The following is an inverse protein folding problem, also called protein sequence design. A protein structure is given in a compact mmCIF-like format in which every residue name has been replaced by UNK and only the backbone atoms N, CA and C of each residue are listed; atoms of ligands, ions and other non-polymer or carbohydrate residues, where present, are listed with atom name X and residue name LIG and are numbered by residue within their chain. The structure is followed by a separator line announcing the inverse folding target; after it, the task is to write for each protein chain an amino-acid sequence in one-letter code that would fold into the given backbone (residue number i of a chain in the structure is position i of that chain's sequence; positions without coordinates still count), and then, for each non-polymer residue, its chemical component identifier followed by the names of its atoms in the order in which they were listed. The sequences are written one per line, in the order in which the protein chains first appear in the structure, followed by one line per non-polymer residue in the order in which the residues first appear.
data_IF_719502810312
#
_entry.id   IF_719502810312
#
_cell.length_a   1.000
_cell.length_b   1.000
_cell.length_c   1.000
_cell.angle_alpha   90.00
_cell.angle_beta   90.00
_cell.angle_gamma   90.00
#
_symmetry.space_group_name_H-M   'P 1'
#
loop_
_entity.id
_entity.type
_entity.pdbx_description
1 polymer ?
#
# COMPACT_ATOMS: atom_id res chain seq x y z
N UNK A 1 -24.22 6.98 36.65
CA UNK A 1 -23.29 7.54 36.09
C UNK A 1 -21.96 7.58 35.50
N UNK A 2 -21.47 7.16 34.16
CA UNK A 2 -20.35 6.74 33.75
C UNK A 2 -19.32 7.72 33.30
N UNK A 3 -18.24 8.30 34.27
CA UNK A 3 -17.39 8.99 33.96
C UNK A 3 -16.40 8.45 32.49
N UNK A 4 -16.69 9.73 32.08
CA UNK A 4 -15.62 9.79 30.95
C UNK A 4 -14.14 9.46 31.08
N UNK A 5 -13.58 8.76 30.26
CA UNK A 5 -12.24 8.46 29.91
C UNK A 5 -11.54 9.95 30.33
N UNK A 6 -10.48 9.93 31.03
CA UNK A 6 -9.57 11.20 31.06
C UNK A 6 -8.86 11.66 29.62
N UNK A 7 -9.44 13.17 28.93
CA UNK A 7 -8.55 13.19 28.36
C UNK A 7 -7.02 12.84 27.82
N UNK A 8 -6.48 12.83 26.65
CA UNK A 8 -5.04 12.41 26.75
C UNK A 8 -4.75 13.85 26.90
N UNK A 9 -3.55 14.31 27.45
CA UNK A 9 -2.25 15.77 27.69
C UNK A 9 -2.10 16.30 25.99
N UNK A 10 -1.90 17.70 25.89
CA UNK A 10 -1.73 17.91 24.60
C UNK A 10 0.02 18.08 24.53
N UNK A 11 0.35 16.97 24.66
CA UNK A 11 2.05 16.56 24.77
C UNK A 11 2.41 15.84 24.70
N UNK A 12 2.13 14.30 24.44
CA UNK A 12 2.19 13.05 23.85
C UNK A 12 2.24 12.97 22.88
N UNK A 13 3.36 12.76 21.98
CA UNK A 13 3.43 12.50 20.56
C UNK A 13 2.66 10.78 20.31
N UNK A 14 1.48 10.79 19.88
CA UNK A 14 0.64 9.62 19.65
C UNK A 14 1.47 9.11 18.66
N UNK A 15 2.73 8.33 18.73
CA UNK A 15 3.30 7.80 18.12
C UNK A 15 2.39 6.49 17.53
N UNK A 16 1.80 6.86 16.71
CA UNK A 16 0.68 5.66 15.68
C UNK A 16 1.30 4.87 15.06
N UNK A 17 2.01 4.26 15.73
CA UNK A 17 3.19 3.40 14.95
C UNK A 17 1.93 2.14 14.43
N UNK A 18 1.61 1.96 13.24
CA UNK A 18 1.16 0.88 12.05
C UNK A 18 2.05 0.39 11.14
N UNK A 19 2.88 -0.73 11.52
CA UNK A 19 3.01 -1.80 10.77
C UNK A 19 4.42 -0.82 10.05
N UNK A 20 5.68 -0.79 10.49
CA UNK A 20 7.01 -0.71 10.33
C UNK A 20 7.23 -2.25 8.63
N UNK A 21 7.58 -1.66 7.73
CA UNK A 21 7.84 -2.98 6.88
C UNK A 21 9.46 -2.92 6.56
N UNK A 22 9.81 -4.39 6.80
CA UNK A 22 11.19 -4.81 6.16
C UNK A 22 11.28 -4.70 5.13
N UNK A 23 12.38 -4.37 4.37
CA UNK A 23 12.82 -4.27 2.64
C UNK A 23 12.17 -5.86 2.08
N UNK A 24 11.78 -6.74 2.46
CA UNK A 24 11.24 -7.69 2.40
C UNK A 24 10.17 -8.13 1.85
N UNK A 25 9.30 -7.72 2.89
CA UNK A 25 7.71 -7.87 2.67
C UNK A 25 7.09 -6.10 1.97
N UNK A 26 6.87 -6.21 0.92
CA UNK A 26 6.30 -5.36 0.06
C UNK A 26 5.39 -4.84 0.44
N UNK A 27 4.33 -4.04 1.51
CA UNK A 27 2.94 -3.96 1.65
C UNK A 27 3.17 -2.19 2.59
N UNK A 28 3.17 -1.15 1.38
CA UNK A 28 3.29 0.34 1.98
C UNK A 28 2.14 0.79 3.24
N UNK A 29 2.27 1.33 3.92
CA UNK A 29 1.55 1.61 4.60
C UNK A 29 1.37 2.89 4.67
N UNK A 30 0.72 3.62 4.19
CA UNK A 30 0.16 5.38 4.49
C UNK A 30 -0.93 6.08 5.54
N UNK A 31 -0.18 6.40 6.64
CA UNK A 31 -0.87 7.27 7.55
C UNK A 31 -0.87 8.05 7.39
N UNK A 32 -1.65 8.88 6.57
CA UNK A 32 -2.18 10.18 6.18
C UNK A 32 -2.79 11.07 7.35
N UNK A 33 -1.90 11.86 7.77
CA UNK A 33 -2.10 12.82 9.07
C UNK A 33 -1.68 12.99 10.69
N UNK A 34 -0.50 12.43 10.98
CA UNK A 34 -0.29 12.48 12.26
C UNK A 34 -0.18 13.76 12.89
N UNK A 35 -0.55 15.00 12.79
CA UNK A 35 -0.46 16.16 12.63
C UNK A 35 -1.64 17.69 13.03
N UNK A 36 -2.27 16.90 12.23
CA UNK A 36 -3.52 18.27 11.82
C UNK A 36 -4.63 17.97 12.63
N UNK A 37 -5.08 17.26 13.60
CA UNK A 37 -6.13 17.17 14.53
C UNK A 37 -5.78 18.40 15.74
N UNK A 38 -4.32 18.82 15.64
CA UNK A 38 -3.97 19.71 16.34
C UNK A 38 -4.25 21.70 15.54
N UNK A 39 -4.26 21.10 13.96
CA UNK A 39 -4.16 22.36 13.40
C UNK A 39 -5.31 22.46 12.13
N UNK A 40 -6.87 21.74 13.18
CA UNK A 40 -8.17 22.55 12.63
C UNK A 40 -8.60 20.94 11.60
N UNK A 41 -7.64 20.07 10.93
CA UNK A 41 -8.63 18.71 10.54
C UNK A 41 -9.63 18.13 11.43
N UNK A 42 -10.62 17.82 11.30
CA UNK A 42 -11.70 17.05 11.87
C UNK A 42 -11.25 15.72 11.31
N UNK A 43 -10.81 15.31 10.60
CA UNK A 43 -10.52 13.67 10.31
C UNK A 43 -8.99 13.64 10.14
N UNK A 44 -8.37 11.57 9.69
CA UNK A 44 -7.41 11.55 9.27
C UNK A 44 -7.78 10.26 8.49
N UNK A 45 -6.75 9.40 7.80
CA UNK A 45 -7.16 8.57 6.37
C UNK A 45 -5.68 7.98 6.79
N UNK A 46 -6.08 6.58 6.88
CA UNK A 46 -5.08 5.40 7.39
C UNK A 46 -5.39 4.44 5.92
N UNK A 47 -4.52 4.59 5.28
CA UNK A 47 -4.41 3.37 3.91
C UNK A 47 -3.58 2.11 4.24
N UNK A 48 -4.46 0.94 4.05
CA UNK A 48 -3.50 -0.47 4.59
C UNK A 48 -3.53 -1.12 3.40
N UNK A 49 -2.41 -1.58 3.20
CA UNK A 49 -2.08 -3.21 1.97
C UNK A 49 -2.44 -4.30 2.04
N UNK A 50 -2.98 -4.88 1.75
CA UNK A 50 -3.87 -6.23 1.84
C UNK A 50 -2.74 -6.98 2.30
N UNK A 51 -1.51 -7.03 1.85
CA UNK A 51 -0.59 -7.38 2.32
C UNK A 51 0.39 -7.12 3.84
N UNK A 52 -0.45 -6.31 4.44
CA UNK A 52 0.62 -5.77 5.22
C UNK A 52 0.43 -6.66 6.75
N UNK A 53 0.99 -6.52 7.39
CA UNK A 53 1.69 -7.06 8.54
C UNK A 53 2.60 -6.40 10.13
N UNK A 54 2.10 -7.20 11.20
CA UNK A 54 2.48 -6.30 12.36
C UNK A 54 4.08 -6.75 12.70
N UNK A 55 4.83 -5.63 13.33
CA UNK A 55 6.27 -5.94 12.99
C UNK A 55 6.79 -7.13 13.97
N UNK A 56 7.40 -8.38 13.33
CA UNK A 56 7.35 -9.47 13.58
C UNK A 56 6.24 -10.26 13.87
N UNK A 57 5.10 -10.22 13.12
CA UNK A 57 4.19 -10.86 13.63
C UNK A 57 3.38 -11.64 11.57
N UNK A 58 2.54 -12.44 11.77
CA UNK A 58 2.13 -13.02 10.94
C UNK A 58 0.86 -12.47 10.16
N UNK A 59 0.88 -12.38 8.66
CA UNK A 59 -0.95 -11.89 8.18
C UNK A 59 -1.80 -12.50 9.02
N UNK A 60 -2.55 -11.29 9.04
CA UNK A 60 -4.41 -11.69 9.05
C UNK A 60 -5.09 -12.27 8.36
N UNK A 61 -4.94 -13.77 9.25
CA UNK A 61 -5.89 -14.35 7.88
C UNK A 61 -7.43 -14.54 8.31
N UNK A 62 -8.73 -14.38 7.12
CA UNK A 62 -9.94 -14.56 7.70
C UNK A 62 -9.69 -15.94 6.75
N UNK A 63 -9.98 -16.91 7.71
CA UNK A 63 -10.58 -18.19 7.82
C UNK A 63 -10.37 -19.17 6.78
N UNK A 64 -9.63 -20.66 7.32
CA UNK A 64 -9.17 -21.73 6.08
C UNK A 64 -10.13 -22.65 5.57
N UNK A 65 -10.50 -22.45 4.88
CA UNK A 65 -11.36 -23.49 3.54
C UNK A 65 -10.44 -24.47 3.16
N UNK A 66 -9.96 -25.33 3.63
CA UNK A 66 -9.52 -26.73 2.53
C UNK A 66 -9.40 -26.54 1.42
N UNK A 67 -8.25 -26.68 0.84
CA UNK A 67 -8.33 -26.45 -0.54
C UNK A 67 -8.38 -25.16 -1.11
N UNK A 68 -8.09 -23.51 -0.72
CA UNK A 68 -8.13 -22.79 -1.11
C UNK A 68 -7.01 -21.84 -0.76
N UNK A 69 -6.38 -20.67 -1.53
CA UNK A 69 -5.38 -20.11 -1.07
C UNK A 69 -5.63 -19.52 0.14
N UNK A 70 -4.80 -19.13 1.00
CA UNK A 70 -5.04 -18.23 2.02
C UNK A 70 -5.59 -17.23 1.93
N UNK A 71 -6.62 -16.92 2.44
CA UNK A 71 -7.47 -15.44 2.03
C UNK A 71 -7.00 -14.16 3.21
N UNK A 72 -6.02 -13.33 2.96
CA UNK A 72 -5.33 -12.38 4.06
C UNK A 72 -6.92 -11.41 4.01
N UNK A 73 -6.94 -11.18 5.40
CA UNK A 73 -8.20 -9.83 5.93
C UNK A 73 -8.35 -10.01 7.28
N UNK A 74 -8.66 -8.93 7.70
CA UNK A 74 -9.32 -8.44 9.16
C UNK A 74 -8.26 -7.93 9.59
N UNK A 75 -7.47 -7.43 8.72
CA UNK A 75 -6.33 -6.09 9.42
C UNK A 75 -6.90 -4.60 9.52
N UNK A 76 -8.10 -4.68 8.70
CA UNK A 76 -8.75 -3.47 8.69
C UNK A 76 -9.98 -3.27 9.93
N UNK A 77 -10.09 -4.33 10.67
CA UNK A 77 -11.20 -4.08 11.87
C UNK A 77 -10.32 -4.07 12.81
N UNK A 78 -9.16 -4.64 13.17
CA UNK A 78 -8.16 -4.85 14.07
C UNK A 78 -7.54 -3.44 14.12
N UNK A 79 -7.06 -2.44 13.18
CA UNK A 79 -6.67 -1.51 12.87
C UNK A 79 -7.66 -0.45 13.39
N UNK A 80 -8.89 -0.21 12.85
CA UNK A 80 -9.90 0.64 12.93
C UNK A 80 -10.04 0.60 14.34
N UNK A 81 -10.42 -1.02 15.46
CA UNK A 81 -10.98 -1.01 16.91
C UNK A 81 -9.33 -0.40 17.50
N UNK A 82 -8.25 -0.72 16.63
CA UNK A 82 -6.96 0.09 17.65
C UNK A 82 -7.12 1.45 17.80
N UNK A 83 -7.56 2.30 16.65
CA UNK A 83 -7.40 3.67 16.04
C UNK A 83 -8.12 4.29 17.76
N UNK A 84 -9.65 3.47 17.58
CA UNK A 84 -11.08 4.01 18.45
C UNK A 84 -10.34 4.16 19.93
N UNK A 85 -9.41 3.29 20.46
CA UNK A 85 -8.99 2.68 21.65
C UNK A 85 -8.33 3.73 21.82
N UNK A 86 -7.02 4.28 21.19
CA UNK A 86 -6.17 5.30 21.18
C UNK A 86 -6.34 6.10 20.74
N UNK A 87 -7.16 6.45 20.26
CA UNK A 87 -7.50 8.14 19.91
C UNK A 87 -8.52 8.62 20.73
N UNK A 88 -9.86 7.55 20.54
CA UNK A 88 -11.35 7.95 21.23
C UNK A 88 -12.17 8.61 20.07
N UNK A 89 -11.76 8.70 18.87
CA UNK A 89 -12.39 8.84 17.11
C UNK A 89 -13.13 7.78 16.97
N UNK A 90 -13.93 8.30 16.06
CA UNK A 90 -15.25 7.10 15.62
C UNK A 90 -14.15 6.43 14.11
N UNK A 91 -13.70 5.57 14.28
CA UNK A 91 -13.04 4.85 12.86
C UNK A 91 -13.77 4.08 12.18
N UNK A 92 -13.83 4.20 10.78
CA UNK A 92 -14.67 3.18 9.98
C UNK A 92 -13.67 2.74 8.96
N UNK A 93 -13.45 1.54 8.91
CA UNK A 93 -12.83 0.40 8.23
C UNK A 93 -13.69 0.22 6.65
N UNK A 94 -13.06 0.18 5.37
CA UNK A 94 -13.21 0.06 4.12
C UNK A 94 -12.73 -0.89 3.37
N UNK A 95 -12.94 -1.46 2.95
CA UNK A 95 -12.24 -2.27 1.98
C UNK A 95 -12.56 -2.61 0.78
N UNK A 96 -11.83 -1.82 -0.48
CA UNK A 96 -12.22 -1.51 -1.34
C UNK A 96 -12.49 -3.25 -2.58
N UNK A 97 -11.43 -4.32 -2.15
CA UNK A 97 -11.69 -5.57 -2.91
C UNK A 97 -11.72 -5.35 -4.65
N UNK A 98 -12.41 -5.84 -5.01
CA UNK A 98 -12.43 -5.80 -6.42
C UNK A 98 -12.61 -4.82 -6.89
N UNK A 99 -13.28 -3.88 -6.73
CA UNK A 99 -13.33 -2.39 -7.16
C UNK A 99 -12.07 -1.82 -7.66
N UNK A 100 -10.86 -2.47 -6.81
CA UNK A 100 -9.83 -1.60 -7.79
C UNK A 100 -9.47 -2.45 -8.74
N UNK A 101 -9.66 -3.45 -9.01
CA UNK A 101 -9.80 -3.81 -10.94
C UNK A 101 -10.54 -3.68 -11.91
N UNK A 102 -11.80 -2.42 -11.02
CA UNK A 102 -13.07 -1.97 -12.40
C UNK A 102 -12.37 -0.52 -12.66
N UNK A 103 -13.45 -0.56 -13.65
CA UNK A 103 -13.48 1.08 -14.16
C UNK A 103 -12.84 1.15 -15.64
N UNK A 104 -13.13 2.16 -16.44
CA UNK A 104 -12.35 2.41 -17.34
C UNK A 104 -10.92 3.13 -17.40
N UNK A 105 -10.23 2.60 -18.06
CA UNK A 105 -8.41 2.70 -18.07
C UNK A 105 -8.36 4.11 -18.19
N UNK A 106 -7.20 4.13 -17.19
CA UNK A 106 -6.83 6.15 -17.30
C UNK A 106 -6.12 6.16 -18.96
N UNK A 107 -5.73 7.52 -19.17
CA UNK A 107 -4.99 8.24 -20.85
C UNK A 107 -3.94 7.28 -20.47
N UNK A 108 -2.98 7.29 -19.18
CA UNK A 108 -1.71 6.30 -19.26
C UNK A 108 -1.24 4.99 -19.64
N UNK A 109 -2.91 4.42 -18.55
CA UNK A 109 -2.55 3.02 -19.31
C UNK A 109 -3.15 2.88 -20.45
N UNK A 110 -4.08 3.57 -21.25
CA UNK A 110 -4.39 3.50 -22.62
C UNK A 110 -2.92 3.53 -23.43
N UNK A 111 -1.84 4.32 -23.36
CA UNK A 111 -1.02 4.73 -23.85
C UNK A 111 0.12 3.91 -23.47
N UNK A 112 0.23 3.51 -22.45
CA UNK A 112 1.15 2.20 -22.09
C UNK A 112 0.72 1.00 -22.40
N UNK A 113 0.01 0.20 -22.38
CA UNK A 113 -0.82 -0.81 -23.26
C UNK A 113 -0.69 -0.53 -24.45
N UNK A 114 -0.50 0.19 -25.26
CA UNK A 114 -0.75 0.40 -26.69
C UNK A 114 1.15 0.55 -27.36
N UNK A 115 2.09 1.15 -26.34
CA UNK A 115 3.03 0.93 -26.29
C UNK A 115 3.70 -0.71 -26.32
N UNK A 116 3.46 -1.35 -25.41
CA UNK A 116 3.59 -2.50 -24.98
C UNK A 116 3.20 -3.49 -26.13
N UNK A 117 1.86 -3.63 -26.10
CA UNK A 117 1.29 -4.06 -27.43
C UNK A 117 2.16 -4.31 -28.60
N UNK A 118 2.35 -2.77 -28.49
CA UNK A 118 3.42 -2.58 -30.28
C UNK A 118 4.63 -3.39 -30.32
N UNK A 119 5.13 -2.64 -29.10
CA UNK A 119 6.50 -2.96 -28.76
C UNK A 119 6.75 -4.88 -29.04
N UNK A 120 5.67 -5.69 -28.66
CA UNK A 120 5.88 -7.16 -28.63
C UNK A 120 5.39 -7.22 -29.86
N UNK A 121 5.09 -7.33 -30.54
CA UNK A 121 4.57 -7.39 -32.57
C UNK A 121 5.96 -6.56 -33.19
N UNK A 122 6.89 -6.00 -32.64
CA UNK A 122 7.64 -5.47 -33.25
C UNK A 122 9.08 -6.64 -33.07
N UNK A 123 9.06 -7.20 -31.91
CA UNK A 123 9.77 -7.84 -31.42
C UNK A 123 10.25 -9.30 -31.89
N UNK A 124 9.10 -9.74 -32.51
CA UNK A 124 8.68 -11.01 -33.86
C UNK A 124 9.94 -11.29 -34.58
N UNK A 125 9.72 -10.08 -35.92
CA UNK A 125 10.78 -10.08 -36.21
C UNK A 125 12.13 -9.61 -36.53
N UNK A 126 12.35 -9.34 -35.29
CA UNK A 126 13.36 -9.08 -34.50
C UNK A 126 14.31 -10.36 -34.10
N UNK A 127 13.43 -11.49 -33.81
CA UNK A 127 14.06 -12.92 -33.52
C UNK A 127 13.77 -12.69 -31.99
N UNK A 128 12.98 -11.66 -31.57
CA UNK A 128 13.03 -11.95 -29.60
C UNK A 128 11.93 -13.01 -29.12
N UNK A 129 12.31 -13.58 -28.59
CA UNK A 129 11.83 -14.56 -27.66
C UNK A 129 12.51 -15.01 -26.47
N UNK A 130 11.40 -15.47 -25.35
CA UNK A 130 11.41 -15.55 -24.18
C UNK A 130 11.57 -14.04 -23.44
N UNK A 131 11.09 -13.04 -23.78
CA UNK A 131 11.35 -11.76 -23.37
C UNK A 131 9.83 -11.15 -23.13
N UNK A 132 9.38 -9.85 -21.81
CA UNK A 132 8.84 -9.10 -21.39
C UNK A 132 9.27 -8.03 -21.81
N UNK A 133 7.94 -7.32 -22.38
CA UNK A 133 8.03 -5.91 -22.76
C UNK A 133 8.11 -4.98 -21.41
N UNK A 134 8.90 -4.21 -20.78
CA UNK A 134 9.30 -3.48 -19.99
C UNK A 134 8.92 -1.69 -20.61
N UNK A 135 8.11 -0.74 -19.67
CA UNK A 135 8.75 0.82 -19.65
C UNK A 135 10.04 0.91 -18.84
N UNK A 136 10.63 1.37 -19.08
CA UNK A 136 11.94 2.25 -18.81
C UNK A 136 12.04 4.03 -18.98
N UNK A 137 11.26 4.65 -18.28
CA UNK A 137 10.51 6.12 -19.12
C UNK A 137 11.49 6.42 -19.51
N UNK A 138 11.77 7.17 -20.62
CA UNK A 138 10.56 7.15 -21.76
C UNK A 138 10.85 5.74 -22.47
N UNK A 139 11.26 4.89 -22.44
CA UNK A 139 11.25 3.73 -23.46
C UNK A 139 11.15 2.97 -22.87
N UNK A 140 10.78 2.13 -24.55
CA UNK A 140 10.39 0.55 -24.55
C UNK A 140 11.63 -0.15 -24.50
N UNK A 141 11.55 -1.55 -23.35
CA UNK A 141 13.03 -2.13 -23.57
C UNK A 141 12.49 -3.61 -23.42
N UNK A 142 13.24 -4.88 -23.79
CA UNK A 142 13.07 -5.95 -23.77
C UNK A 142 13.61 -6.94 -22.56
N UNK A 143 12.96 -7.18 -21.40
CA UNK A 143 13.73 -8.42 -20.67
C UNK A 143 13.41 -9.56 -20.61
N UNK A 144 14.57 -10.63 -20.41
CA UNK A 144 14.39 -11.83 -20.02
C UNK A 144 13.38 -12.38 -19.03
N UNK A 145 12.21 -12.66 -19.47
CA UNK A 145 11.91 -13.53 -18.42
C UNK A 145 12.21 -14.37 -17.14
N UNK A 146 13.28 -14.33 -17.65
CA UNK A 146 14.30 -15.54 -16.35
C UNK A 146 14.84 -14.63 -15.84
N UNK A 147 14.88 -12.84 -15.80
CA UNK A 147 15.54 -12.38 -15.12
C UNK A 147 14.24 -11.34 -14.28
N UNK A 148 12.90 -11.19 -15.39
CA UNK A 148 12.32 -11.01 -14.46
C UNK A 148 11.41 -11.55 -13.10
N UNK A 149 11.28 -12.99 -13.54
CA UNK A 149 11.01 -13.43 -12.17
C UNK A 149 11.84 -13.85 -11.19
N UNK A 150 13.35 -13.27 -11.07
CA UNK A 150 14.09 -13.82 -9.91
C UNK A 150 13.87 -12.85 -8.80
N UNK A 151 13.02 -11.69 -8.54
CA UNK A 151 13.22 -10.45 -7.30
C UNK A 151 11.34 -10.68 -7.46
N UNK A 152 10.96 -10.27 -6.76
CA UNK A 152 9.89 -9.13 -6.69
C UNK A 152 10.85 -7.76 -6.69
N UNK A 153 9.43 -6.93 -7.32
CA UNK A 153 10.23 -5.58 -7.39
C UNK A 153 9.14 -4.61 -6.12
N UNK A 154 9.89 -3.77 -5.30
CA UNK A 154 9.86 -3.37 -4.28
C UNK A 154 9.96 -1.88 -4.41
N UNK A 155 9.15 -1.13 -3.60
CA UNK A 155 9.65 0.49 -3.53
C UNK A 155 10.55 0.31 -2.78
N UNK A 156 11.63 1.29 -3.42
CA UNK A 156 13.08 2.02 -2.85
C UNK A 156 12.32 3.16 -1.78
N UNK A 157 12.77 2.44 -0.24
CA UNK A 157 12.89 3.73 0.58
C UNK A 157 12.82 4.73 0.15
N UNK A 158 14.94 5.15 -0.18
CA UNK A 158 15.27 6.00 -0.62
C UNK A 158 14.68 6.88 -1.87
N UNK A 159 13.36 6.15 -2.73
CA UNK A 159 13.22 6.50 -3.52
C UNK A 159 12.35 8.27 -3.26
N UNK A 160 12.24 9.70 -3.97
CA UNK A 160 12.17 10.88 -3.68
C UNK A 160 10.61 10.94 -3.54
N UNK A 161 9.52 9.84 -3.76
CA UNK A 161 8.24 9.65 -2.67
C UNK A 161 7.97 9.61 -1.45
N UNK A 162 8.99 9.13 -0.89
CA UNK A 162 9.44 9.00 0.85
C UNK A 162 9.55 10.12 1.27
N UNK A 163 10.57 10.77 0.93
CA UNK A 163 10.94 12.53 1.45
C UNK A 163 9.26 13.46 1.59
N UNK A 164 9.46 13.30 0.05
CA UNK A 164 8.28 14.29 -0.47
C UNK A 164 6.62 14.09 0.26
N UNK A 165 6.61 12.93 0.45
CA UNK A 165 5.05 12.65 1.44
C UNK A 165 5.18 13.05 2.97
N UNK A 166 6.79 12.59 3.41
CA UNK A 166 6.89 13.26 4.73
C UNK A 166 6.74 14.85 5.11
N UNK A 167 7.41 15.44 4.15
CA UNK A 167 7.49 16.64 4.11
C UNK A 167 5.79 17.49 3.85
N UNK A 168 4.82 16.81 3.29
CA UNK A 168 3.47 17.57 3.26
C UNK A 168 2.77 16.45 4.66
N UNK A 169 3.74 15.80 5.73
CA UNK A 169 3.04 14.96 6.78
C UNK A 169 2.25 14.11 6.53
N UNK A 170 2.50 13.12 5.57
CA UNK A 170 2.01 11.94 5.91
C UNK A 170 2.99 11.30 6.71
N UNK A 171 2.61 9.97 7.70
CA UNK A 171 3.40 9.42 8.16
C UNK A 171 3.67 7.70 7.68
N UNK A 172 4.21 7.45 8.24
CA UNK A 172 4.46 5.78 7.43
C UNK A 172 4.20 4.44 8.30
N UNK A 173 4.29 5.17 10.02
CA UNK A 173 4.41 4.27 11.16
C UNK A 173 6.14 4.08 11.72
N UNK A 174 6.56 4.86 11.21
CA UNK A 174 8.23 4.77 11.64
C UNK A 174 9.05 4.93 12.69
#
# INVERSE_FOLDING_TARGET
MKTAPPAAHPGEMLDVAIARLREDDGALLLVANDGRLAHGSHFFIVVVAEGAKPIGGTHSIKGNAIGQAERVGGADERIAAGLEALTGHETRAVVLGRLLRGGSPTPADRLWSLRFGAAAVRALPEGQSGVMVALDSPVVKYVKLEDATRRMETVPLDCDTVPTARDIGIGFGD
#
